data_IF_972674288365
#
_entry.id   IF_972674288365
#
_cell.length_a   1.000
_cell.length_b   1.000
_cell.length_c   1.000
_cell.angle_alpha   90.00
_cell.angle_beta   90.00
_cell.angle_gamma   90.00
#
_symmetry.space_group_name_H-M   'P 1'
#
loop_
_entity.id
_entity.type
_entity.pdbx_description
1 polymer ?
#
# COMPACT_ATOMS: atom_id res chain seq x y z
N UNK A 1 67.68 41.90 15.58
CA UNK A 1 68.13 40.54 15.81
C UNK A 1 66.56 40.29 16.22
N UNK A 2 66.69 38.98 15.00
CA UNK A 2 65.45 38.40 14.54
C UNK A 2 65.15 37.18 15.84
N UNK A 3 64.34 36.93 16.18
CA UNK A 3 64.01 35.61 16.49
C UNK A 3 63.00 35.11 15.93
N UNK A 4 63.26 33.96 15.20
CA UNK A 4 62.43 32.92 14.98
C UNK A 4 62.17 31.65 16.02
N UNK A 5 60.81 31.60 15.81
CA UNK A 5 60.45 30.24 15.89
C UNK A 5 58.70 29.82 15.30
N UNK A 6 59.69 28.86 14.98
CA UNK A 6 58.76 27.59 14.02
C UNK A 6 57.58 26.99 15.02
N UNK A 7 56.96 26.50 14.21
CA UNK A 7 55.36 25.73 14.61
C UNK A 7 54.40 26.33 14.70
N UNK A 8 53.40 25.99 14.37
CA UNK A 8 52.65 23.87 14.12
C UNK A 8 51.65 24.71 12.26
N UNK A 9 51.91 23.54 11.86
CA UNK A 9 51.03 23.11 10.85
C UNK A 9 49.80 23.10 11.57
N UNK A 10 48.51 23.35 10.96
CA UNK A 10 47.73 23.37 11.14
C UNK A 10 47.03 22.60 9.96
N UNK A 11 47.49 21.53 9.37
CA UNK A 11 46.33 20.76 8.46
C UNK A 11 45.46 20.21 8.83
N UNK A 12 44.53 21.17 8.34
CA UNK A 12 42.90 21.05 9.07
C UNK A 12 42.83 19.99 7.57
N UNK A 13 42.29 18.43 7.73
CA UNK A 13 41.95 17.89 7.36
C UNK A 13 40.65 18.14 7.09
N UNK A 14 40.24 19.13 5.90
CA UNK A 14 39.12 19.31 5.24
C UNK A 14 38.52 18.20 4.72
N UNK A 15 38.09 16.83 5.39
CA UNK A 15 37.03 16.04 4.45
C UNK A 15 36.04 17.06 4.32
N UNK A 16 35.67 17.19 2.70
CA UNK A 16 35.26 17.28 1.83
C UNK A 16 34.24 16.03 2.01
N UNK A 17 33.99 15.74 2.72
CA UNK A 17 32.33 14.55 1.96
C UNK A 17 32.05 15.74 1.23
N UNK A 18 31.92 15.44 -0.24
CA UNK A 18 31.41 15.95 -0.82
C UNK A 18 29.96 14.99 -1.04
N UNK A 19 28.75 15.87 -0.17
CA UNK A 19 27.31 14.96 -0.19
C UNK A 19 27.38 15.45 -1.90
N UNK A 20 27.35 14.18 -2.05
CA UNK A 20 26.80 14.36 -3.47
C UNK A 20 25.56 15.18 -3.54
N UNK A 21 25.38 15.77 -4.79
CA UNK A 21 24.39 16.85 -4.81
C UNK A 21 23.36 15.96 -5.43
N UNK A 22 21.95 15.74 -4.47
CA UNK A 22 20.86 15.04 -5.09
C UNK A 22 19.87 15.33 -5.82
N UNK A 23 20.18 15.44 -6.73
CA UNK A 23 19.26 15.83 -7.85
C UNK A 23 17.62 15.75 -7.26
N UNK A 24 17.41 17.43 -7.54
CA UNK A 24 15.40 17.29 -7.64
C UNK A 24 15.03 17.77 -8.52
N UNK A 25 14.08 16.55 -8.66
CA UNK A 25 12.75 17.49 -9.36
C UNK A 25 11.80 17.64 -9.07
N UNK A 26 10.99 18.87 -9.89
CA UNK A 26 10.33 19.88 -9.46
C UNK A 26 8.79 19.58 -10.42
N UNK A 27 8.70 19.19 -11.22
CA UNK A 27 7.66 19.01 -12.60
C UNK A 27 7.63 17.88 -12.97
N UNK A 28 6.25 17.64 -13.89
CA UNK A 28 6.24 16.06 -14.23
C UNK A 28 6.69 15.99 -15.66
N UNK A 29 7.51 16.92 -16.19
CA UNK A 29 7.76 17.07 -17.38
C UNK A 29 9.57 16.73 -16.60
N UNK A 30 10.30 16.79 -15.89
CA UNK A 30 11.51 16.43 -15.50
C UNK A 30 11.53 15.11 -15.22
N UNK A 31 9.92 14.18 -14.22
CA UNK A 31 9.79 12.95 -14.10
C UNK A 31 9.87 12.16 -15.39
N UNK A 32 9.01 12.73 -16.68
CA UNK A 32 9.06 12.30 -17.56
C UNK A 32 10.33 12.14 -17.72
N UNK A 33 11.50 12.68 -17.95
CA UNK A 33 13.13 12.73 -18.68
C UNK A 33 13.79 11.60 -17.57
N UNK A 34 13.61 10.70 -16.26
CA UNK A 34 14.01 9.56 -15.70
C UNK A 34 13.56 8.55 -16.24
N UNK A 35 14.02 7.32 -16.15
CA UNK A 35 13.74 6.10 -16.27
C UNK A 35 12.72 5.56 -15.14
N UNK A 36 11.54 5.89 -14.05
CA UNK A 36 11.86 5.60 -13.11
C UNK A 36 10.38 5.40 -13.10
N UNK A 37 9.86 4.61 -12.77
CA UNK A 37 8.70 3.50 -13.10
C UNK A 37 8.18 3.50 -14.26
N UNK A 38 8.87 3.91 -15.41
CA UNK A 38 8.07 4.04 -16.91
C UNK A 38 7.32 3.13 -17.43
N UNK A 39 7.86 1.38 -17.65
CA UNK A 39 7.25 0.84 -18.30
C UNK A 39 6.54 -0.66 -17.19
N UNK A 40 5.79 -1.47 -18.23
CA UNK A 40 5.67 -2.69 -17.41
C UNK A 40 6.77 -3.44 -16.80
N UNK A 41 6.80 -4.24 -15.84
CA UNK A 41 5.90 -4.32 -14.42
C UNK A 41 6.37 -3.54 -13.75
N UNK A 42 6.93 -2.55 -13.91
CA UNK A 42 7.48 -1.04 -12.68
C UNK A 42 5.77 -0.41 -12.14
N UNK A 43 6.24 -0.38 -10.95
CA UNK A 43 5.16 0.40 -10.11
C UNK A 43 5.83 1.62 -9.23
N UNK A 44 6.88 2.25 -9.59
CA UNK A 44 7.15 3.54 -9.45
C UNK A 44 6.09 4.43 -9.66
N UNK A 45 5.70 5.02 -10.75
CA UNK A 45 4.72 5.78 -10.90
C UNK A 45 3.58 5.96 -10.21
N UNK A 46 3.13 4.22 -10.20
CA UNK A 46 2.10 3.99 -9.27
C UNK A 46 1.53 4.60 -7.81
N UNK A 47 3.21 4.46 -7.63
CA UNK A 47 3.83 4.80 -6.04
C UNK A 47 3.40 6.08 -5.99
N UNK A 48 3.91 6.86 -6.76
CA UNK A 48 4.09 8.43 -6.43
C UNK A 48 2.76 9.10 -6.53
N UNK A 49 1.87 8.61 -7.59
CA UNK A 49 0.36 8.66 -7.37
C UNK A 49 -0.42 8.75 -5.93
N UNK A 50 -0.07 7.28 -5.94
CA UNK A 50 -0.44 6.99 -4.13
C UNK A 50 -0.27 7.71 -3.24
N UNK A 51 1.21 7.52 -3.19
CA UNK A 51 1.95 9.12 -1.84
C UNK A 51 1.02 10.60 -1.91
N UNK A 52 1.15 10.86 -3.32
CA UNK A 52 0.17 11.96 -3.43
C UNK A 52 -1.06 12.14 -2.68
N UNK A 53 -2.10 10.63 -3.03
CA UNK A 53 -3.29 10.19 -2.85
C UNK A 53 -3.44 10.79 -0.76
N UNK A 54 -2.67 10.53 -0.01
CA UNK A 54 -2.74 10.32 1.13
C UNK A 54 -1.35 11.33 2.10
N UNK A 55 -1.45 12.17 1.18
CA UNK A 55 -0.24 13.63 1.72
C UNK A 55 -1.81 15.03 1.82
N UNK A 56 -0.91 15.64 2.10
CA UNK A 56 -0.95 17.21 2.20
C UNK A 56 -0.20 18.20 2.33
N UNK A 57 -0.49 19.17 1.30
CA UNK A 57 0.76 19.97 1.09
C UNK A 57 0.25 21.51 1.19
N UNK A 58 1.00 21.82 2.07
CA UNK A 58 0.27 23.37 2.57
C UNK A 58 1.00 24.29 1.20
N UNK A 59 0.50 26.33 1.95
CA UNK A 59 1.27 27.08 0.52
C UNK A 59 2.83 27.01 0.63
N UNK A 60 2.89 26.22 2.08
CA UNK A 60 4.63 26.88 2.87
C UNK A 60 5.41 25.56 1.84
N UNK A 61 5.00 25.20 0.67
CA UNK A 61 5.26 23.71 0.51
C UNK A 61 5.47 22.23 1.75
N UNK A 62 5.05 22.69 3.09
CA UNK A 62 5.01 21.31 4.01
C UNK A 62 4.37 20.38 3.41
N UNK A 63 4.78 19.29 3.29
CA UNK A 63 4.01 18.08 3.14
C UNK A 63 3.65 17.33 4.67
N UNK A 64 2.38 16.65 4.58
CA UNK A 64 1.88 16.15 5.67
C UNK A 64 1.14 14.86 5.44
N UNK A 65 0.88 13.67 6.10
CA UNK A 65 0.16 12.87 6.11
C UNK A 65 -1.19 13.66 6.52
N UNK A 66 -2.21 13.18 5.24
CA UNK A 66 -3.45 13.34 5.87
C UNK A 66 -3.65 12.40 7.56
N UNK A 67 -4.65 12.45 8.35
CA UNK A 67 -4.57 11.67 9.87
C UNK A 67 -4.98 10.32 9.25
N UNK A 68 -4.94 9.16 10.01
CA UNK A 68 -4.72 8.18 9.64
C UNK A 68 -4.08 7.79 8.58
N UNK A 69 -3.21 8.27 7.80
CA UNK A 69 -2.92 7.63 7.22
C UNK A 69 -1.76 6.42 7.10
N UNK A 70 -0.55 7.67 8.34
CA UNK A 70 0.36 6.92 8.94
C UNK A 70 0.76 6.56 10.35
N UNK A 71 0.66 5.65 10.62
CA UNK A 71 0.70 5.30 12.31
C UNK A 71 2.44 4.96 12.51
N UNK A 72 2.49 6.10 13.52
CA UNK A 72 4.04 6.67 14.18
C UNK A 72 4.34 5.27 14.39
N UNK A 73 3.90 4.56 15.32
CA UNK A 73 3.82 3.51 16.11
C UNK A 73 4.72 2.10 15.30
N UNK A 74 3.67 1.67 14.50
CA UNK A 74 4.10 0.68 13.70
C UNK A 74 4.91 1.03 12.46
N UNK A 75 5.13 1.80 12.09
CA UNK A 75 5.39 2.69 10.75
C UNK A 75 4.32 2.41 9.38
N UNK A 76 3.14 1.80 9.66
CA UNK A 76 2.74 1.19 8.76
C UNK A 76 1.91 2.40 7.85
N UNK A 77 1.93 2.26 6.86
CA UNK A 77 2.42 1.14 5.60
C UNK A 77 3.85 1.12 4.77
N UNK A 78 4.39 1.97 5.82
CA UNK A 78 5.86 1.75 4.97
C UNK A 78 7.24 0.86 6.31
N UNK A 79 7.85 0.94 5.87
CA UNK A 79 9.00 0.11 6.79
C UNK A 79 10.36 0.96 7.24
N UNK A 80 10.69 0.85 8.44
CA UNK A 80 12.26 1.60 8.33
C UNK A 80 13.22 1.44 7.47
N UNK A 81 13.55 2.59 6.98
CA UNK A 81 14.71 2.62 6.21
C UNK A 81 16.07 2.91 7.05
N UNK A 82 17.26 1.72 7.18
CA UNK A 82 18.34 1.79 7.02
C UNK A 82 19.49 2.57 6.46
N UNK A 83 19.89 3.94 6.56
CA UNK A 83 20.99 4.39 5.61
C UNK A 83 22.38 4.39 5.66
N UNK A 84 22.64 2.93 5.70
CA UNK A 84 23.82 2.60 6.23
C UNK A 84 24.88 3.11 4.84
N UNK A 85 24.53 2.96 3.83
CA UNK A 85 25.40 3.25 2.52
C UNK A 85 25.38 5.00 2.63
N UNK A 86 24.53 5.81 3.22
CA UNK A 86 24.74 7.09 3.47
C UNK A 86 24.94 7.99 1.86
N UNK A 87 23.66 7.20 1.08
CA UNK A 87 22.98 8.12 -0.01
C UNK A 87 22.01 9.24 0.12
N UNK A 88 21.51 8.99 1.57
CA UNK A 88 20.88 9.91 1.90
C UNK A 88 21.63 11.06 3.30
N UNK A 89 20.92 12.16 3.18
CA UNK A 89 21.43 12.88 4.24
C UNK A 89 21.37 12.46 5.46
N UNK A 90 22.22 12.33 6.52
CA UNK A 90 22.37 11.95 7.68
C UNK A 90 20.60 12.86 8.42
N UNK A 91 20.60 11.94 9.18
CA UNK A 91 19.21 11.96 10.40
C UNK A 91 19.61 12.96 11.70
N UNK A 92 18.59 13.73 11.99
CA UNK A 92 18.79 14.64 13.06
C UNK A 92 17.82 13.57 14.11
N UNK A 93 17.98 13.99 15.34
CA UNK A 93 17.36 12.98 16.57
C UNK A 93 15.96 12.94 16.14
N UNK A 94 15.10 13.31 15.94
CA UNK A 94 13.86 13.73 15.81
C UNK A 94 13.16 13.23 14.28
N UNK A 95 14.65 13.11 13.08
CA UNK A 95 13.88 12.45 11.74
C UNK A 95 14.58 10.83 11.26
N UNK A 96 13.49 10.41 11.43
CA UNK A 96 13.67 8.60 10.47
C UNK A 96 13.42 8.47 8.80
N UNK A 97 14.52 8.15 7.85
CA UNK A 97 13.87 7.62 7.13
C UNK A 97 12.79 5.89 6.98
N UNK A 98 11.85 5.81 6.37
CA UNK A 98 10.98 4.88 5.87
C UNK A 98 10.90 4.84 4.52
N UNK A 99 10.67 3.20 3.93
CA UNK A 99 10.72 3.12 2.39
C UNK A 99 9.57 2.52 2.30
N UNK A 100 8.40 2.59 1.17
CA UNK A 100 7.78 1.64 0.60
C UNK A 100 7.95 0.95 -1.03
N UNK A 101 7.25 0.48 -1.76
CA UNK A 101 7.27 -0.27 -3.16
C UNK A 101 8.19 -1.65 -3.10
N UNK A 102 8.89 -1.69 -1.99
CA UNK A 102 8.35 -3.40 -2.00
C UNK A 102 7.59 -4.04 -1.72
N UNK A 103 7.15 -4.85 -2.48
CA UNK A 103 6.03 -5.72 -2.52
C UNK A 103 6.08 -7.34 -2.50
N UNK A 104 7.16 -7.89 -1.59
CA UNK A 104 7.36 -9.02 -1.79
C UNK A 104 7.40 -9.15 0.28
N UNK A 105 7.07 -10.48 0.34
CA UNK A 105 6.64 -11.21 1.66
C UNK A 105 5.38 -10.80 1.97
N UNK A 106 4.33 -10.06 1.49
CA UNK A 106 3.06 -9.80 1.63
C UNK A 106 2.88 -8.65 2.23
N UNK A 107 3.93 -7.72 1.57
CA UNK A 107 3.57 -6.53 1.65
C UNK A 107 2.56 -5.95 0.43
N UNK A 108 2.47 -7.08 -0.54
CA UNK A 108 1.79 -6.12 -1.63
C UNK A 108 0.35 -5.88 -1.07
N UNK A 109 -0.06 -6.88 -0.46
CA UNK A 109 -1.52 -6.82 0.26
C UNK A 109 -2.07 -5.27 0.62
N UNK A 110 -0.76 -4.87 0.99
CA UNK A 110 -0.89 -3.45 1.20
C UNK A 110 -1.63 -2.38 0.70
N UNK A 111 -1.28 -2.53 -0.19
CA UNK A 111 -1.11 -1.59 -1.50
C UNK A 111 -2.78 -1.24 -2.38
N UNK A 112 -2.96 -0.45 -2.79
CA UNK A 112 -4.04 -0.31 -3.82
C UNK A 112 -3.69 -1.57 -5.40
N UNK A 113 -4.67 -2.32 -5.75
CA UNK A 113 -4.60 -3.21 -7.00
C UNK A 113 -3.76 -1.97 -8.20
N UNK A 114 -3.67 -0.96 -8.53
CA UNK A 114 -3.42 -0.65 -9.31
C UNK A 114 -1.78 -0.71 -9.29
N UNK A 115 -1.09 -0.65 -8.07
CA UNK A 115 0.17 -0.80 -7.63
C UNK A 115 0.76 -2.20 -8.05
N UNK A 116 0.27 -3.44 -7.05
CA UNK A 116 0.20 -4.84 -7.35
C UNK A 116 -0.14 -5.51 -8.43
N UNK A 117 -0.97 -4.94 -9.00
CA UNK A 117 -1.49 -6.18 -10.12
C UNK A 117 -0.73 -6.26 -11.44
N UNK A 118 0.30 -5.35 -11.49
CA UNK A 118 1.33 -5.99 -12.49
C UNK A 118 2.86 -6.95 -11.81
N UNK A 119 3.02 -6.45 -10.27
CA UNK A 119 3.51 -7.56 -9.77
C UNK A 119 3.20 -8.74 -9.76
N UNK A 120 2.12 -9.40 -9.46
CA UNK A 120 1.10 -10.37 -9.28
C UNK A 120 1.21 -10.99 -11.18
N UNK A 121 1.21 -10.03 -11.96
CA UNK A 121 0.83 -10.89 -13.45
C UNK A 121 2.35 -10.62 -14.10
N UNK A 122 3.71 -11.02 -13.63
CA UNK A 122 4.89 -10.55 -14.07
C UNK A 122 5.97 -11.27 -13.52
N UNK A 123 5.52 -12.56 -13.03
CA UNK A 123 6.26 -13.54 -12.26
C UNK A 123 7.81 -13.87 -12.68
N UNK A 124 8.13 -13.77 -14.05
CA UNK A 124 9.05 -14.08 -14.57
C UNK A 124 10.05 -12.99 -15.27
N UNK A 125 9.37 -11.64 -14.50
CA UNK A 125 10.37 -10.43 -14.74
C UNK A 125 10.90 -9.79 -13.58
N UNK A 126 12.31 -9.93 -14.07
CA UNK A 126 13.09 -9.38 -12.61
C UNK A 126 12.89 -8.30 -11.91
N UNK A 127 12.40 -7.21 -13.00
CA UNK A 127 12.41 -5.80 -12.47
C UNK A 127 10.59 -5.42 -11.87
N UNK A 128 10.26 -6.34 -11.75
CA UNK A 128 8.50 -6.23 -10.94
C UNK A 128 8.79 -5.51 -9.66
N UNK A 129 9.59 -5.60 -8.85
CA UNK A 129 9.82 -5.38 -7.50
C UNK A 129 10.86 -4.21 -7.65
N UNK A 130 11.33 -3.66 -8.26
CA UNK A 130 12.78 -2.22 -8.34
C UNK A 130 12.18 -1.18 -7.81
N UNK A 131 11.37 -0.58 -7.61
CA UNK A 131 10.81 0.82 -7.78
C UNK A 131 10.80 1.08 -6.43
N UNK A 132 11.47 1.94 -5.45
CA UNK A 132 11.16 2.60 -4.03
C UNK A 132 10.43 3.97 -4.02
N UNK A 133 10.23 4.25 -2.82
CA UNK A 133 9.66 5.63 -3.06
C UNK A 133 10.31 5.64 -0.92
N UNK A 134 11.38 6.64 -0.76
CA UNK A 134 11.78 6.87 0.72
C UNK A 134 11.32 8.04 1.13
N UNK A 135 10.92 8.38 2.30
CA UNK A 135 10.56 9.43 3.13
C UNK A 135 11.33 9.76 4.25
N UNK A 136 11.73 10.87 4.52
CA UNK A 136 12.04 11.37 5.95
C UNK A 136 10.95 12.12 6.66
N UNK A 137 10.70 11.42 7.76
CA UNK A 137 9.52 11.72 8.76
C UNK A 137 9.97 12.26 9.38
N UNK A 138 9.96 13.83 10.13
CA UNK A 138 9.68 14.44 11.46
C UNK A 138 8.88 14.04 12.39
N UNK A 139 9.34 13.30 13.75
CA UNK A 139 8.38 13.32 14.48
C UNK A 139 8.20 13.95 15.78
N UNK A 140 8.79 14.91 15.26
CA UNK A 140 8.73 16.17 16.12
C UNK A 140 7.26 17.13 15.82
N UNK A 141 6.45 16.87 15.01
CA UNK A 141 5.04 17.62 14.50
C UNK A 141 4.01 15.98 14.84
N UNK A 142 2.82 17.29 15.13
CA UNK A 142 1.87 15.73 14.84
C UNK A 142 0.68 16.69 14.27
N UNK A 143 -0.02 16.40 13.23
CA UNK A 143 0.44 15.05 12.52
C UNK A 143 1.95 14.84 12.08
N UNK A 144 2.61 13.94 11.98
CA UNK A 144 3.77 13.84 11.54
C UNK A 144 4.17 14.11 9.98
N UNK A 145 4.85 15.22 10.02
CA UNK A 145 6.18 15.91 8.94
C UNK A 145 6.81 15.03 7.55
N UNK A 146 6.69 14.97 6.67
CA UNK A 146 7.18 14.54 5.73
C UNK A 146 8.23 15.92 5.20
N UNK A 147 9.45 15.62 5.97
CA UNK A 147 10.59 16.55 5.08
C UNK A 147 10.96 16.50 3.95
N UNK A 148 11.08 15.03 3.45
CA UNK A 148 11.91 15.07 2.32
C UNK A 148 11.25 13.84 1.46
N UNK A 149 10.74 13.08 0.29
CA UNK A 149 10.60 12.42 -0.37
C UNK A 149 12.02 12.15 -1.70
N UNK A 150 11.84 11.12 -1.91
CA UNK A 150 12.37 10.57 -2.68
C UNK A 150 12.14 9.56 -3.66
N UNK A 151 12.39 9.39 -4.97
CA UNK A 151 12.15 7.97 -5.25
C UNK A 151 13.82 7.32 -5.38
N UNK A 152 13.79 6.01 -5.48
CA UNK A 152 15.06 4.99 -5.87
C UNK A 152 14.68 3.47 -6.35
N UNK A 153 15.96 3.16 -6.81
CA UNK A 153 15.76 1.82 -7.35
C UNK A 153 16.31 0.59 -6.94
N UNK A 154 15.60 -0.49 -6.04
CA UNK A 154 16.88 -1.23 -5.43
C UNK A 154 16.77 -2.50 -6.08
N UNK A 155 17.89 -3.34 -6.14
CA UNK A 155 17.99 -4.55 -7.38
C UNK A 155 17.08 -5.38 -6.46
N UNK A 156 16.27 -5.97 -7.30
CA UNK A 156 15.32 -7.15 -6.96
C UNK A 156 15.58 -8.75 -6.47
N UNK A 157 17.06 -9.00 -6.66
CA UNK A 157 17.99 -9.57 -6.39
C UNK A 157 19.16 -9.28 -5.30
N UNK A 158 18.78 -9.76 -3.84
CA UNK A 158 19.62 -9.24 -2.87
C UNK A 158 20.96 -9.92 -3.36
N UNK A 159 21.78 -10.15 -4.19
CA UNK A 159 22.51 -11.21 -4.57
C UNK A 159 23.51 -10.60 -5.85
N UNK A 160 22.95 -9.68 -6.41
CA UNK A 160 23.99 -9.20 -7.77
C UNK A 160 25.08 -8.17 -6.84
N UNK A 161 26.09 -8.38 -6.69
CA UNK A 161 26.94 -7.81 -6.36
C UNK A 161 27.72 -6.64 -7.38
N UNK A 162 27.34 -6.41 -8.66
CA UNK A 162 27.59 -5.65 -10.00
C UNK A 162 26.41 -5.13 -9.94
N UNK A 163 25.18 -4.82 -9.02
CA UNK A 163 23.98 -3.80 -9.32
C UNK A 163 24.51 -2.98 -8.21
N UNK A 164 24.72 -1.58 -9.55
CA UNK A 164 25.48 -0.10 -8.69
C UNK A 164 23.80 0.84 -8.61
N UNK A 165 23.31 0.70 -7.34
CA UNK A 165 22.31 1.51 -6.87
C UNK A 165 22.24 2.71 -7.61
N UNK A 166 21.16 3.33 -8.31
CA UNK A 166 20.88 4.31 -8.94
C UNK A 166 20.90 5.34 -7.60
N UNK A 167 21.30 6.58 -7.60
CA UNK A 167 21.41 7.62 -6.10
C UNK A 167 20.18 7.79 -6.20
N UNK A 168 19.42 7.91 -5.47
CA UNK A 168 17.76 8.33 -5.01
C UNK A 168 18.14 9.91 -5.66
N UNK A 169 16.95 9.99 -6.30
CA UNK A 169 16.34 11.71 -6.85
C UNK A 169 15.12 12.01 -5.56
N UNK A 170 15.98 13.57 -5.02
CA UNK A 170 14.61 14.24 -4.40
C UNK A 170 13.39 14.63 -5.71
N UNK A 171 12.18 14.45 -4.82
CA UNK A 171 11.05 14.93 -5.45
C UNK A 171 10.81 16.21 -4.83
N UNK A 172 10.44 17.28 -5.23
CA UNK A 172 9.79 18.63 -4.75
C UNK A 172 8.52 18.38 -4.20
N UNK A 173 8.01 19.51 -3.12
CA UNK A 173 6.30 19.38 -2.81
C UNK A 173 5.51 19.91 -4.16
N UNK A 174 6.44 20.60 -5.36
CA UNK A 174 5.57 20.99 -6.47
C UNK A 174 5.55 20.27 -7.44
N UNK A 175 6.47 19.07 -7.43
CA UNK A 175 5.86 18.22 -8.43
C UNK A 175 4.74 17.39 -7.50
N UNK A 176 4.66 17.07 -6.83
CA UNK A 176 3.98 16.30 -5.75
C UNK A 176 1.97 17.02 -5.90
N UNK A 177 2.30 18.34 -5.60
CA UNK A 177 1.13 19.29 -6.08
C UNK A 177 0.65 19.05 -7.09
N UNK A 178 1.61 19.11 -8.53
CA UNK A 178 1.31 18.73 -9.41
C UNK A 178 0.20 17.57 -9.93
N UNK A 179 1.26 16.18 -8.74
CA UNK A 179 0.51 15.10 -9.40
C UNK A 179 -1.09 14.97 -8.71
N UNK A 180 -0.95 15.93 -7.27
CA UNK A 180 -1.96 16.12 -6.58
C UNK A 180 -3.65 16.42 -7.06
N UNK A 181 -3.04 17.69 -8.42
CA UNK A 181 -4.09 18.01 -8.50
C UNK A 181 -4.58 17.66 -10.03
N UNK A 182 -3.87 16.90 -10.27
CA UNK A 182 -4.63 15.62 -11.63
C UNK A 182 -5.93 14.97 -11.10
N UNK A 183 -6.48 14.63 -9.83
CA UNK A 183 -7.26 13.87 -9.22
C UNK A 183 -8.44 14.83 -9.19
N UNK A 184 -8.64 16.54 -9.11
CA UNK A 184 -9.57 17.17 -9.47
C UNK A 184 -10.12 16.96 -10.73
N UNK A 185 -11.02 17.03 -11.08
CA UNK A 185 -12.05 17.19 -12.36
C UNK A 185 -12.13 18.58 -12.93
N UNK A 186 -12.32 19.76 -11.57
CA UNK A 186 -12.64 21.19 -12.01
C UNK A 186 -11.52 21.81 -12.46
N UNK A 187 -10.24 21.28 -12.05
CA UNK A 187 -9.18 21.83 -12.12
C UNK A 187 -8.35 21.67 -13.50
N UNK A 188 -8.71 20.77 -14.29
CA UNK A 188 -8.17 20.16 -16.03
C UNK A 188 -9.84 19.97 -16.93
N UNK A 189 -10.51 21.07 -17.13
CA UNK A 189 -11.12 21.41 -18.33
C UNK A 189 -10.71 21.78 -19.56
N UNK A 190 -9.45 22.61 -19.72
CA UNK A 190 -8.44 23.47 -20.61
C UNK A 190 -7.21 22.82 -20.74
N UNK A 191 -6.98 21.83 -20.33
CA UNK A 191 -5.18 21.34 -20.97
C UNK A 191 -5.43 21.24 -22.57
N UNK A 192 -4.98 22.48 -23.22
CA UNK A 192 -4.48 22.42 -24.80
C UNK A 192 -3.63 21.47 -25.16
N UNK A 193 -2.84 20.69 -24.21
CA UNK A 193 -1.83 19.27 -24.35
C UNK A 193 -3.12 18.29 -25.52
N UNK A 194 -4.37 18.04 -25.71
CA UNK A 194 -4.73 16.68 -26.00
C UNK A 194 -4.94 17.62 -27.82
N UNK A 195 -5.16 18.99 -27.76
CA UNK A 195 -5.07 19.38 -29.08
C UNK A 195 -3.66 19.74 -29.90
N UNK A 196 -2.66 19.78 -29.07
CA UNK A 196 -1.16 19.95 -29.29
C UNK A 196 -0.43 18.67 -29.86
N UNK A 197 -1.03 17.38 -29.17
CA UNK A 197 -0.05 16.16 -29.27
C UNK A 197 -1.59 15.23 -29.31
N UNK A 198 -1.96 14.37 -30.69
CA UNK A 198 -3.49 13.87 -30.41
C UNK A 198 -2.82 11.95 -29.85
N UNK A 199 -1.63 11.78 -30.11
CA UNK A 199 -1.13 10.71 -29.32
C UNK A 199 -1.62 10.73 -27.75
N UNK A 200 -1.67 11.34 -27.32
CA UNK A 200 -2.10 12.30 -25.88
C UNK A 200 -3.19 11.58 -25.55
N UNK A 201 -4.24 11.74 -26.15
CA UNK A 201 -5.38 11.54 -25.85
C UNK A 201 -6.20 10.12 -26.54
N UNK A 202 -5.14 9.38 -27.24
CA UNK A 202 -5.61 8.07 -27.39
C UNK A 202 -4.43 6.98 -26.26
N UNK A 203 -3.43 7.78 -25.99
CA UNK A 203 -2.52 7.00 -25.11
C UNK A 203 -4.04 7.10 -23.20
N UNK A 204 -4.57 8.65 -23.15
CA UNK A 204 -5.09 8.61 -21.93
C UNK A 204 -6.19 7.90 -22.05
N UNK A 205 -7.20 7.45 -23.04
CA UNK A 205 -7.64 6.69 -23.16
C UNK A 205 -7.70 5.36 -23.17
N UNK A 206 -6.64 4.95 -23.55
CA UNK A 206 -6.36 3.47 -23.10
C UNK A 206 -5.99 3.49 -21.64
N UNK A 207 -4.82 4.41 -21.25
CA UNK A 207 -4.93 4.22 -19.81
C UNK A 207 -6.73 4.50 -18.93
N UNK A 208 -7.28 5.34 -19.33
CA UNK A 208 -8.65 5.61 -18.41
C UNK A 208 -9.65 4.11 -18.39
N UNK A 209 -9.26 3.57 -19.69
CA UNK A 209 -9.82 2.17 -19.82
C UNK A 209 -9.12 0.79 -18.71
N UNK A 210 -7.90 1.23 -17.97
CA UNK A 210 -7.21 0.15 -17.85
C UNK A 210 -7.18 0.01 -15.62
N UNK A 211 -7.47 1.83 -15.32
CA UNK A 211 -6.73 2.10 -14.22
C UNK A 211 -8.40 2.85 -13.80
N UNK A 212 -8.74 2.78 -12.78
CA UNK A 212 -9.78 3.51 -12.12
C UNK A 212 -9.93 4.51 -11.42
N UNK A 213 -8.49 4.52 -10.80
CA UNK A 213 -8.14 5.50 -9.92
C UNK A 213 -8.21 6.90 -10.42
N UNK A 214 -8.80 7.98 -9.96
CA UNK A 214 -8.94 9.21 -10.31
C UNK A 214 -7.62 9.86 -10.27
N UNK A 215 -7.52 10.60 -11.63
CA UNK A 215 -5.96 11.18 -12.15
C UNK A 215 -4.92 10.20 -12.70
N UNK A 216 -5.09 8.91 -11.90
CA UNK A 216 -3.85 7.90 -12.41
C UNK A 216 -3.75 8.24 -13.96
N UNK A 217 -4.64 7.48 -14.51
CA UNK A 217 -4.51 7.87 -16.48
C UNK A 217 -3.61 8.72 -16.72
N UNK A 218 -4.10 10.15 -16.41
CA UNK A 218 -3.86 11.23 -16.69
C UNK A 218 -2.13 11.36 -16.20
N UNK A 219 -2.01 11.08 -14.70
CA UNK A 219 -0.72 11.09 -14.38
C UNK A 219 0.07 10.05 -15.15
N UNK A 220 -0.45 9.01 -15.27
CA UNK A 220 0.55 8.10 -16.20
C UNK A 220 0.99 8.18 -17.64
N UNK A 221 0.01 9.01 -18.12
CA UNK A 221 0.15 9.82 -19.47
C UNK A 221 1.36 10.95 -19.55
N UNK A 222 1.28 11.44 -18.50
CA UNK A 222 1.69 12.62 -18.62
C UNK A 222 3.41 12.69 -18.47
N UNK A 223 3.07 11.50 -17.07
CA UNK A 223 4.51 11.58 -16.72
C UNK A 223 5.50 10.08 -17.95
N UNK A 224 4.49 10.19 -18.99
CA UNK A 224 5.33 9.35 -20.12
C UNK A 224 5.70 8.05 -19.64
N UNK A 225 4.39 7.25 -19.22
CA UNK A 225 4.14 5.31 -19.00
C UNK A 225 3.99 4.76 -19.95
N UNK A 226 4.93 4.14 -20.27
CA UNK A 226 4.62 3.07 -21.90
C UNK A 226 3.04 2.26 -21.49
N UNK A 227 1.87 2.94 -21.50
CA UNK A 227 0.66 2.94 -21.78
C UNK A 227 0.17 1.41 -22.72
N UNK A 228 0.62 1.74 -24.00
CA UNK A 228 0.83 1.58 -25.00
C UNK A 228 1.67 -0.75 -24.88
N UNK A 229 2.52 -0.71 -24.32
CA UNK A 229 3.20 -1.56 -24.20
C UNK A 229 2.85 -2.67 -23.09
N UNK A 230 1.63 -1.58 -21.97
CA UNK A 230 1.39 -2.34 -21.04
C UNK A 230 0.02 -2.89 -21.23
N UNK A 231 -1.12 -2.03 -21.92
CA UNK A 231 -2.20 -2.57 -23.18
C UNK A 231 -1.82 -4.00 -23.66
N UNK A 232 -0.73 -3.54 -24.27
CA UNK A 232 -0.35 -4.94 -25.52
C UNK A 232 -0.17 -6.26 -24.57
N UNK A 233 0.59 -6.05 -23.21
CA UNK A 233 0.54 -7.25 -22.69
C UNK A 233 -0.80 -7.84 -22.01
N UNK A 234 -1.45 -6.96 -21.19
CA UNK A 234 -3.28 -7.34 -21.18
C UNK A 234 -3.67 -8.03 -22.25
N UNK A 235 -3.44 -7.30 -23.34
CA UNK A 235 -4.01 -8.01 -24.75
C UNK A 235 -4.03 -9.34 -24.93
N UNK A 236 -2.54 -9.69 -24.76
CA UNK A 236 -1.77 -11.11 -24.67
C UNK A 236 -2.29 -11.87 -23.46
N UNK A 237 -2.61 -11.53 -23.04
CA UNK A 237 -3.14 -12.00 -21.29
C UNK A 237 -4.65 -12.65 -21.49
N UNK A 238 -5.29 -11.92 -22.42
CA UNK A 238 -7.08 -11.55 -22.23
C UNK A 238 -7.21 -12.65 -23.89
N UNK A 239 -6.16 -13.03 -24.81
CA UNK A 239 -6.45 -13.92 -25.83
C UNK A 239 -6.80 -12.79 -26.99
N UNK A 240 -6.93 -11.66 -27.26
CA UNK A 240 -7.18 -10.65 -27.69
C UNK A 240 -7.39 -11.59 -29.44
N UNK A 241 -8.12 -11.41 -30.04
CA UNK A 241 -8.56 -11.61 -31.07
C UNK A 241 -8.10 -10.29 -32.15
N UNK A 242 -7.57 -10.39 -33.58
CA UNK A 242 -7.33 -8.99 -34.46
C UNK A 242 -8.63 -7.99 -34.17
N UNK A 243 -9.37 -7.44 -33.31
CA UNK A 243 -10.16 -7.03 -32.94
C UNK A 243 -9.93 -6.46 -31.92
N UNK A 244 -9.19 -5.00 -31.71
CA UNK A 244 -9.14 -4.72 -30.45
C UNK A 244 -10.31 -3.97 -29.66
N UNK A 245 -11.33 -3.52 -29.93
CA UNK A 245 -12.63 -3.37 -29.79
C UNK A 245 -12.71 -4.61 -28.69
N UNK A 246 -12.62 -5.72 -28.54
CA UNK A 246 -12.47 -6.89 -27.97
C UNK A 246 -12.08 -6.84 -26.37
N UNK A 247 -10.69 -6.19 -26.08
CA UNK A 247 -10.11 -6.05 -25.59
C UNK A 247 -10.31 -4.38 -24.70
N UNK A 248 -10.88 -3.71 -25.07
CA UNK A 248 -11.26 -2.57 -24.08
C UNK A 248 -12.02 -3.18 -23.08
N UNK A 249 -11.06 -3.06 -21.25
CA UNK A 249 -11.64 -3.59 -20.46
C UNK A 249 -12.27 -2.23 -20.17
N UNK A 250 -13.35 -2.77 -18.91
CA UNK A 250 -13.61 -1.59 -17.38
C UNK A 250 -12.91 -1.85 -16.64
N UNK A 251 -10.83 -1.36 -16.54
CA UNK A 251 -10.51 -2.02 -15.47
C UNK A 251 -10.91 -3.12 -14.52
N UNK A 252 -9.85 -4.07 -14.57
CA UNK A 252 -10.94 -5.52 -14.24
C UNK A 252 -10.15 -5.99 -12.43
N UNK A 253 -11.20 -6.25 -11.80
CA UNK A 253 -10.77 -6.50 -10.66
C UNK A 253 -11.53 -7.66 -10.37
N UNK A 254 -10.96 -8.43 -9.27
CA UNK A 254 -10.81 -9.46 -8.94
C UNK A 254 -10.79 -9.37 -7.47
N UNK A 255 -11.91 -9.67 -6.29
CA UNK A 255 -12.15 -9.15 -4.90
C UNK A 255 -12.68 -10.05 -4.32
N UNK A 256 -12.12 -10.64 -2.69
CA UNK A 256 -12.44 -11.39 -1.90
C UNK A 256 -13.42 -10.37 -1.02
N UNK A 257 -14.78 -10.62 -1.24
CA UNK A 257 -16.06 -10.23 -0.28
C UNK A 257 -16.00 -11.33 1.47
N UNK A 258 -17.00 -11.05 1.87
CA UNK A 258 -16.86 -12.07 3.11
C UNK A 258 -18.56 -12.00 3.35
N UNK A 259 -19.42 -13.37 3.49
CA UNK A 259 -20.19 -13.77 4.37
C UNK A 259 -20.45 -13.33 5.56
N UNK A 260 -21.57 -13.39 5.99
CA UNK A 260 -22.24 -13.34 7.32
C UNK A 260 -21.17 -14.25 8.77
N UNK A 261 -20.94 -15.72 7.77
CA UNK A 261 -20.16 -16.46 8.32
C UNK A 261 -18.96 -16.49 8.45
N UNK A 262 -18.37 -15.80 7.75
CA UNK A 262 -17.01 -15.09 7.55
C UNK A 262 -15.99 -16.28 6.61
N UNK A 263 -16.99 -16.52 5.69
CA UNK A 263 -16.37 -17.20 4.04
C UNK A 263 -16.29 -16.51 3.14
N UNK A 264 -15.22 -16.77 2.76
CA UNK A 264 -14.76 -15.94 1.24
C UNK A 264 -15.71 -15.74 -0.03
N UNK A 265 -15.65 -14.57 -0.10
CA UNK A 265 -17.03 -14.09 -1.23
C UNK A 265 -16.22 -14.39 -2.45
N UNK A 266 -16.31 -15.28 -3.73
CA UNK A 266 -15.48 -14.55 -4.80
C UNK A 266 -15.63 -13.91 -5.41
N UNK A 267 -15.50 -12.33 -6.04
CA UNK A 267 -16.45 -11.10 -7.03
C UNK A 267 -15.23 -10.82 -7.96
N UNK A 268 -15.91 -10.69 -9.07
CA UNK A 268 -14.97 -10.78 -10.29
C UNK A 268 -15.77 -9.49 -11.15
N UNK A 269 -14.97 -8.94 -11.90
CA UNK A 269 -15.67 -7.78 -12.85
C UNK A 269 -15.05 -6.87 -13.70
N UNK A 270 -15.38 -6.35 -14.56
CA UNK A 270 -14.45 -5.43 -15.70
C UNK A 270 -13.61 -6.51 -16.96
N UNK A 271 -13.89 -7.63 -16.84
CA UNK A 271 -13.48 -8.43 -17.92
C UNK A 271 -13.78 -8.24 -19.13
N UNK A 272 -12.83 -8.55 -20.11
CA UNK A 272 -12.62 -7.73 -21.79
C UNK A 272 -14.30 -9.17 -22.17
N UNK A 273 -14.82 -8.58 -23.66
CA UNK A 273 -15.24 -9.72 -24.22
C UNK A 273 -14.47 -10.42 -24.84
N UNK A 274 -13.35 -10.28 -25.40
CA UNK A 274 -12.70 -11.86 -25.33
C UNK A 274 -12.60 -12.87 -24.42
N UNK A 275 -13.10 -12.72 -23.42
CA UNK A 275 -13.54 -13.96 -22.22
C UNK A 275 -14.28 -14.51 -22.84
N UNK A 276 -15.69 -14.05 -23.39
CA UNK A 276 -16.73 -15.03 -23.85
C UNK A 276 -16.81 -15.86 -24.88
N UNK A 277 -15.09 -15.78 -25.95
CA UNK A 277 -15.11 -16.45 -26.63
C UNK A 277 -14.20 -17.70 -26.24
N UNK A 278 -13.67 -17.79 -24.92
CA UNK A 278 -12.77 -18.35 -24.35
C UNK A 278 -13.22 -19.45 -22.75
N UNK A 279 -12.79 -20.60 -22.55
CA UNK A 279 -13.33 -21.65 -21.56
C UNK A 279 -12.97 -21.09 -20.24
N UNK A 280 -13.28 -20.38 -19.17
CA UNK A 280 -13.12 -19.79 -18.30
C UNK A 280 -13.04 -19.90 -16.88
N UNK A 281 -12.58 -20.17 -15.87
CA UNK A 281 -12.74 -20.17 -14.74
C UNK A 281 -12.08 -18.91 -13.67
N UNK A 282 -13.15 -18.55 -12.26
CA UNK A 282 -12.41 -17.99 -11.16
C UNK A 282 -12.35 -18.40 -10.36
N UNK A 283 -11.15 -19.03 -9.42
CA UNK A 283 -10.33 -19.56 -8.79
C UNK A 283 -9.89 -19.34 -7.69
N UNK A 284 -10.08 -19.66 -6.64
CA UNK A 284 -9.44 -19.45 -5.33
C UNK A 284 -8.50 -20.13 -5.01
N UNK A 285 -7.44 -19.66 -4.90
CA UNK A 285 -6.08 -20.57 -4.18
C UNK A 285 -5.40 -19.78 -2.46
N UNK A 286 -4.71 -20.92 -2.05
CA UNK A 286 -4.45 -20.29 -0.63
C UNK A 286 -3.72 -19.48 -0.06
N UNK A 287 -2.84 -19.54 -1.42
CA UNK A 287 -1.89 -17.60 -1.64
C UNK A 287 -0.99 -17.90 -2.93
N UNK A 288 -0.44 -17.13 -3.32
CA UNK A 288 0.56 -16.87 -4.63
C UNK A 288 1.17 -18.16 -5.61
N UNK A 289 1.99 -19.06 -4.36
CA UNK A 289 2.57 -19.75 -4.27
C UNK A 289 2.06 -21.34 -4.79
N UNK A 290 0.61 -21.42 -4.68
CA UNK A 290 0.38 -22.71 -4.45
C UNK A 290 -0.28 -23.17 -6.07
N UNK A 291 -0.24 -24.11 -6.23
CA UNK A 291 -0.57 -25.00 -8.17
C UNK A 291 -1.66 -25.21 -7.60
N UNK A 292 -2.56 -25.43 -6.56
CA UNK A 292 -4.27 -26.35 -6.96
C UNK A 292 -4.96 -24.84 -6.03
N UNK A 293 -6.66 -25.38 -6.67
CA UNK A 293 -7.12 -24.30 -6.79
C UNK A 293 -8.37 -24.89 -5.32
N UNK A 294 -8.56 -23.94 -4.07
CA UNK A 294 -9.37 -24.80 -2.75
C UNK A 294 -10.81 -24.52 -3.41
N UNK A 295 -11.41 -23.72 -4.87
CA UNK A 295 -12.91 -23.30 -4.80
C UNK A 295 -12.40 -22.65 -6.44
N UNK A 296 -13.17 -23.11 -6.95
CA UNK A 296 -13.30 -23.05 -8.51
C UNK A 296 -14.90 -23.08 -9.19
N UNK A 297 -15.22 -21.57 -9.85
CA UNK A 297 -16.46 -21.59 -10.53
C UNK A 297 -16.22 -20.91 -11.51
N UNK A 298 -16.87 -21.31 -12.89
CA UNK A 298 -17.28 -21.07 -14.23
C UNK A 298 -17.36 -19.81 -14.61
N UNK A 299 -17.05 -18.92 -15.28
CA UNK A 299 -17.19 -17.67 -15.91
C UNK A 299 -18.35 -17.39 -16.55
N UNK A 300 -18.39 -18.53 -17.43
CA UNK A 300 -19.83 -18.82 -18.74
C UNK A 300 -19.84 -17.59 -19.30
N UNK A 301 -19.01 -17.13 -19.65
CA UNK A 301 -18.75 -15.74 -20.44
C UNK A 301 -19.26 -14.64 -19.46
N UNK A 302 -19.66 -14.80 -18.25
CA UNK A 302 -20.05 -13.50 -17.65
C UNK A 302 -18.95 -12.57 -17.69
N UNK A 303 -19.38 -11.69 -18.13
CA UNK A 303 -17.77 -10.19 -17.72
C UNK A 303 -17.81 -9.38 -15.93
N UNK A 304 -18.89 -9.97 -15.36
CA UNK A 304 -19.04 -9.85 -14.04
C UNK A 304 -19.79 -11.33 -13.04
N UNK A 305 -18.99 -11.25 -11.60
CA UNK A 305 -20.12 -12.42 -10.74
C UNK A 305 -19.49 -12.63 -9.40
N UNK A 306 -20.46 -12.94 -8.80
CA UNK A 306 -19.88 -13.35 -7.33
C UNK A 306 -20.21 -15.04 -7.42
N UNK A 307 -19.48 -15.74 -6.15
CA UNK A 307 -19.80 -16.80 -6.45
C UNK A 307 -19.46 -17.22 -4.28
N UNK A 308 -20.44 -18.01 -3.52
CA UNK A 308 -20.28 -18.03 -2.44
C UNK A 308 -19.01 -19.26 -1.98
N UNK A 309 -18.27 -19.48 -1.20
CA UNK A 309 -17.44 -19.91 -0.90
C UNK A 309 -18.00 -20.86 0.45
N UNK A 310 -17.03 -22.24 0.83
CA UNK A 310 -17.42 -22.61 2.22
C UNK A 310 -16.25 -22.52 2.57
N UNK A 311 -15.17 -22.02 2.09
CA UNK A 311 -13.32 -21.20 2.69
C UNK A 311 -13.43 -20.56 2.97
N UNK A 312 -13.28 -20.61 4.88
CA UNK A 312 -13.00 -19.01 5.38
C UNK A 312 -11.79 -18.14 5.00
N UNK A 313 -12.87 -16.31 5.58
CA UNK A 313 -11.27 -15.58 4.67
C UNK A 313 -10.30 -15.59 5.48
N UNK A 314 -9.07 -16.11 4.87
CA UNK A 314 -7.66 -15.96 5.34
C UNK A 314 -6.99 -15.28 4.39
N UNK A 315 -6.04 -14.76 5.54
CA UNK A 315 -4.48 -13.52 4.80
C UNK A 315 -3.84 -14.89 3.74
N UNK A 316 -3.16 -14.00 2.54
CA UNK A 316 -2.73 -14.87 1.74
C UNK A 316 -3.96 -15.50 0.53
N UNK A 317 -4.92 -15.40 0.70
CA UNK A 317 -6.10 -16.15 0.01
C UNK A 317 -5.93 -15.23 -1.53
N UNK A 318 -5.82 -15.85 -2.91
CA UNK A 318 -5.91 -14.67 -4.16
C UNK A 318 -6.96 -15.53 -5.18
N UNK A 319 -7.07 -14.59 -5.78
CA UNK A 319 -8.13 -15.01 -7.24
C UNK A 319 -7.36 -15.01 -8.19
N UNK A 320 -7.77 -15.63 -8.87
CA UNK A 320 -6.72 -16.43 -10.37
C UNK A 320 -7.78 -16.28 -11.38
N UNK A 321 -7.70 -15.71 -12.43
CA UNK A 321 -8.19 -16.61 -13.86
C UNK A 321 -7.65 -17.60 -14.87
N UNK A 322 -8.53 -19.02 -15.10
CA UNK A 322 -7.37 -19.83 -15.39
C UNK A 322 -8.60 -19.86 -16.79
N UNK A 323 -7.93 -20.66 -17.51
CA UNK A 323 -8.25 -20.90 -19.23
C UNK A 323 -8.45 -22.89 -18.99
N UNK A 324 -9.52 -23.06 -19.45
CA UNK A 324 -9.56 -25.12 -19.03
C UNK A 324 -9.35 -25.76 -20.07
N UNK A 325 -8.73 -25.01 -21.36
CA UNK A 325 -8.59 -26.03 -22.50
C UNK A 325 -6.91 -26.04 -22.45
N UNK A 326 -6.37 -25.69 -21.44
CA UNK A 326 -4.87 -25.96 -21.74
C UNK A 326 -4.09 -25.54 -20.14
N UNK A 327 -4.14 -26.91 -20.17
CA UNK A 327 -3.39 -27.30 -18.68
C UNK A 327 -3.87 -26.49 -17.48
N UNK A 328 -5.45 -25.36 -17.57
CA UNK A 328 -5.39 -24.28 -16.32
C UNK A 328 -4.68 -23.55 -16.56
N UNK A 329 -4.28 -22.57 -17.49
CA UNK A 329 -3.36 -21.55 -17.53
C UNK A 329 -3.87 -20.33 -17.30
N UNK A 330 -3.02 -20.41 -16.04
CA UNK A 330 -3.47 -18.54 -15.35
C UNK A 330 -3.42 -17.67 -16.09
N UNK A 331 -4.59 -17.18 -16.65
CA UNK A 331 -4.85 -15.40 -17.67
C UNK A 331 -4.26 -14.20 -16.83
N UNK A 332 -4.74 -13.85 -15.44
CA UNK A 332 -4.76 -13.36 -14.60
C UNK A 332 -4.50 -13.54 -13.47
N UNK A 333 -3.95 -13.01 -12.31
CA UNK A 333 -3.95 -12.88 -10.89
C UNK A 333 -4.62 -11.54 -10.03
N UNK A 334 -5.42 -11.64 -9.32
CA UNK A 334 -5.70 -11.08 -8.61
C UNK A 334 -4.83 -10.35 -7.22
N UNK A 335 -4.55 -9.41 -6.24
CA UNK A 335 -3.86 -9.31 -5.28
C UNK A 335 -4.28 -10.23 -3.98
N UNK A 336 -3.18 -10.84 -3.30
CA UNK A 336 -3.34 -11.72 -2.15
C UNK A 336 -4.05 -10.79 -0.95
N UNK A 337 -5.17 -11.74 0.09
CA UNK A 337 -5.45 -11.01 0.41
C UNK A 337 -4.51 -10.40 2.01
N UNK A 338 -4.72 -8.99 2.34
CA UNK A 338 -3.93 -8.61 3.67
C UNK A 338 -4.98 -8.76 4.73
N UNK A 339 -4.44 -9.14 5.71
CA UNK A 339 -5.19 -9.71 6.75
C UNK A 339 -6.33 -8.69 7.76
N UNK A 340 -5.86 -7.37 7.41
CA UNK A 340 -6.46 -5.93 7.48
C UNK A 340 -7.18 -5.34 6.49
N UNK A 341 -6.79 -6.11 5.35
CA UNK A 341 -7.16 -5.63 3.67
C UNK A 341 -6.49 -4.11 3.89
N UNK A 342 -4.90 -4.08 4.28
CA UNK A 342 -4.46 -2.48 4.00
C UNK A 342 -5.10 -1.62 5.00
N UNK A 343 -5.52 -1.56 6.14
CA UNK A 343 -6.62 -0.59 6.85
C UNK A 343 -5.14 -0.32 7.66
N UNK A 344 -5.12 1.09 8.09
CA UNK A 344 -3.89 1.38 9.00
C UNK A 344 -4.63 1.07 10.30
N UNK A 345 -3.41 0.91 11.29
CA UNK A 345 -3.74 0.72 12.72
C UNK A 345 -4.43 2.28 13.31
N UNK A 346 -4.91 2.09 14.10
CA UNK A 346 -5.60 3.19 14.94
C UNK A 346 -4.99 3.64 16.44
N UNK A 347 -4.72 4.72 16.05
CA UNK A 347 -3.80 5.19 17.06
C UNK A 347 -4.45 5.57 18.88
N UNK A 348 -4.18 4.56 19.66
CA UNK A 348 -5.18 4.85 21.09
C UNK A 348 -4.29 5.68 21.68
N UNK A 349 -5.15 6.96 21.40
CA UNK A 349 -4.80 7.81 22.54
C UNK A 349 -3.44 8.73 22.32
N UNK A 350 -2.76 9.69 23.41
CA UNK A 350 -1.31 10.00 23.39
C UNK A 350 -0.07 8.57 23.58
N UNK A 351 -0.88 7.38 24.22
CA UNK A 351 0.26 6.24 24.16
C UNK A 351 0.72 5.78 23.05
N UNK A 352 1.60 5.11 23.66
CA UNK A 352 2.51 3.96 22.48
C UNK A 352 1.90 2.80 22.32
N UNK A 353 0.28 3.39 22.04
CA UNK A 353 -0.57 2.09 21.19
C UNK A 353 -1.83 2.30 19.84
N UNK A 354 -1.52 1.42 19.25
CA UNK A 354 -2.55 1.35 18.07
C UNK A 354 -3.09 0.09 18.16
N UNK A 355 -4.56 0.07 17.56
CA UNK A 355 -5.14 -1.21 17.13
C UNK A 355 -5.98 -1.17 15.84
N UNK A 356 -5.79 -2.55 15.26
CA UNK A 356 -6.47 -2.58 14.04
C UNK A 356 -6.95 -4.01 14.16
N UNK A 357 -7.98 -3.88 12.88
CA UNK A 357 -9.19 -5.43 12.62
C UNK A 357 -8.43 -5.93 11.63
N UNK A 358 -8.23 -7.29 12.27
CA UNK A 358 -8.18 -8.42 11.03
C UNK A 358 -8.70 -9.20 11.06
N UNK A 359 -8.71 -10.36 10.15
CA UNK A 359 -9.60 -11.43 10.03
C UNK A 359 -8.30 -12.81 10.32
N UNK A 360 -8.74 -13.44 10.57
CA UNK A 360 -8.19 -15.01 10.95
C UNK A 360 -9.01 -16.17 11.15
N UNK A 361 -9.28 -16.93 9.94
CA UNK A 361 -9.54 -18.47 10.31
C UNK A 361 -11.09 -17.89 10.18
N UNK A 362 -11.38 -16.78 8.89
CA UNK A 362 -12.91 -16.32 8.90
C UNK A 362 -13.64 -15.40 10.09
N UNK A 363 -12.92 -15.51 11.47
CA UNK A 363 -13.03 -14.38 12.51
C UNK A 363 -12.65 -13.33 12.34
N UNK A 364 -13.56 -12.21 13.28
CA UNK A 364 -13.08 -10.96 13.35
C UNK A 364 -11.78 -11.02 13.91
N UNK A 365 -10.94 -10.38 14.70
CA UNK A 365 -9.65 -10.39 15.38
C UNK A 365 -9.43 -8.77 15.73
N UNK A 366 -8.78 -8.79 16.98
CA UNK A 366 -8.27 -7.54 17.37
C UNK A 366 -6.77 -7.78 17.75
N UNK A 367 -6.17 -6.45 16.73
CA UNK A 367 -4.50 -6.72 17.15
C UNK A 367 -4.02 -5.01 18.19
N UNK A 368 -3.28 -5.54 19.10
CA UNK A 368 -2.97 -4.86 19.52
C UNK A 368 -1.15 -4.28 19.26
N UNK A 369 -0.55 -2.89 18.58
CA UNK A 369 0.44 -2.67 18.43
C UNK A 369 0.81 -2.15 19.85
N UNK A 370 2.27 -2.01 20.30
CA UNK A 370 2.57 -1.94 21.72
C UNK A 370 3.65 -1.19 20.89
N UNK A 371 4.64 -0.26 21.44
CA UNK A 371 5.94 0.47 21.59
C UNK A 371 6.64 -0.35 22.75
N UNK A 372 8.21 -0.56 21.95
CA UNK A 372 8.53 -1.55 22.82
C UNK A 372 9.10 -0.57 23.92
N UNK A 373 8.91 0.89 23.83
CA UNK A 373 8.97 1.93 24.91
C UNK A 373 8.15 2.29 26.13
N UNK A 374 6.92 1.43 25.68
CA UNK A 374 5.88 1.57 26.59
C UNK A 374 5.59 0.58 27.51
N UNK A 375 6.90 0.49 28.12
CA UNK A 375 7.09 -0.78 29.04
C UNK A 375 6.11 -0.84 30.30
N UNK A 376 5.31 -0.18 30.37
CA UNK A 376 4.29 0.11 32.21
C UNK A 376 2.95 0.20 31.29
N UNK A 377 2.66 -0.39 29.99
CA UNK A 377 1.32 -0.20 29.17
C UNK A 377 0.20 -1.01 30.01
N UNK A 378 0.73 -2.34 30.28
CA UNK A 378 -0.40 -3.51 31.40
C UNK A 378 -0.92 -2.71 32.41
N UNK A 379 -0.10 -1.72 33.14
CA UNK A 379 -0.41 -1.25 34.12
C UNK A 379 -1.73 0.24 33.79
N UNK A 380 -1.01 0.80 32.62
CA UNK A 380 -2.01 1.52 32.19
C UNK A 380 -3.30 0.73 31.36
N UNK A 381 -3.45 0.02 30.96
CA UNK A 381 -4.25 -0.82 30.34
C UNK A 381 -5.22 -2.13 30.82
N UNK A 382 -4.74 -1.95 32.64
CA UNK A 382 -5.18 -2.69 33.37
C UNK A 382 -6.73 -2.91 33.35
N UNK A 383 -7.89 -1.76 32.91
CA UNK A 383 -9.23 -1.62 33.02
C UNK A 383 -9.97 -1.69 31.75
N UNK A 384 -8.31 -1.58 30.47
CA UNK A 384 -8.97 -1.09 29.25
C UNK A 384 -9.62 -2.37 28.64
N UNK A 385 -10.61 -2.42 27.64
CA UNK A 385 -11.16 -3.86 27.02
C UNK A 385 -11.37 -3.33 25.82
N UNK A 386 -11.05 -4.24 24.71
CA UNK A 386 -11.75 -4.15 23.39
C UNK A 386 -13.24 -4.76 23.17
N UNK A 387 -14.04 -4.24 22.26
CA UNK A 387 -15.11 -4.90 21.64
C UNK A 387 -15.31 -4.98 20.32
N UNK A 388 -16.78 -5.87 19.97
CA UNK A 388 -16.69 -6.50 18.65
C UNK A 388 -18.19 -5.52 18.07
N UNK A 389 -18.67 -5.30 17.22
CA UNK A 389 -19.49 -4.24 16.70
C UNK A 389 -20.03 -5.07 15.61
N UNK A 390 -21.71 -4.93 15.14
CA UNK A 390 -22.00 -5.65 14.01
C UNK A 390 -21.93 -4.34 13.34
N UNK A 391 -21.86 -3.27 13.26
CA UNK A 391 -21.94 -1.78 12.54
C UNK A 391 -20.91 -0.92 13.16
N UNK A 392 -20.73 -0.30 12.67
CA UNK A 392 -20.01 1.25 12.83
C UNK A 392 -21.11 2.25 13.62
N UNK A 393 -22.47 2.03 12.96
CA UNK A 393 -23.86 3.29 13.84
C UNK A 393 -24.07 2.25 15.14
N UNK A 394 -23.49 1.29 15.58
CA UNK A 394 -23.63 0.88 16.95
C UNK A 394 -23.64 2.00 18.25
N UNK A 395 -24.37 1.75 19.03
CA UNK A 395 -23.72 2.58 20.49
C UNK A 395 -22.44 2.18 21.08
N UNK A 396 -22.44 2.52 21.62
CA UNK A 396 -20.71 2.47 22.18
C UNK A 396 -21.11 0.45 23.68
N UNK A 397 -22.53 0.58 23.63
CA UNK A 397 -22.72 -0.53 24.94
C UNK A 397 -23.77 -1.84 24.14
N UNK A 398 -24.13 -1.36 22.60
CA UNK A 398 -24.49 -2.31 21.79
C UNK A 398 -23.53 -3.22 21.14
N UNK A 399 -22.13 -3.40 21.85
CA UNK A 399 -21.23 -4.44 21.32
C UNK A 399 -21.96 -6.15 21.11
N UNK A 400 -21.38 -6.91 20.37
CA UNK A 400 -21.81 -8.08 20.09
C UNK A 400 -21.88 -8.84 21.55
N UNK A 401 -22.88 -9.66 22.02
CA UNK A 401 -23.14 -10.25 23.31
C UNK A 401 -21.96 -11.32 23.47
N UNK A 402 -21.19 -11.10 24.64
CA UNK A 402 -20.16 -11.58 24.77
C UNK A 402 -18.50 -11.41 24.29
N UNK A 403 -18.68 -10.67 23.05
CA UNK A 403 -17.22 -10.29 22.26
C UNK A 403 -16.79 -9.10 22.44
N UNK A 404 -16.27 -9.73 23.72
CA UNK A 404 -15.31 -9.04 24.17
C UNK A 404 -13.81 -9.18 24.97
N UNK A 405 -12.89 -8.40 25.02
CA UNK A 405 -11.77 -8.91 25.42
C UNK A 405 -10.78 -7.75 26.76
N UNK A 406 -10.47 -8.00 27.81
CA UNK A 406 -9.55 -6.99 28.20
C UNK A 406 -8.47 -7.12 27.56
N UNK A 407 -7.59 -5.97 27.54
CA UNK A 407 -6.43 -5.31 26.42
C UNK A 407 -5.18 -6.18 27.21
N UNK A 408 -4.78 -6.38 28.21
CA UNK A 408 -3.83 -6.72 28.79
C UNK A 408 -3.62 -8.71 29.04
N UNK A 409 -5.17 -9.08 28.37
CA UNK A 409 -4.94 -10.72 28.22
C UNK A 409 -4.84 -11.19 26.70
N UNK A 410 -4.65 -10.43 25.61
CA UNK A 410 -3.99 -10.43 24.54
C UNK A 410 -2.85 -11.41 24.53
N UNK A 411 -2.92 -12.39 23.91
CA UNK A 411 -1.79 -13.09 23.28
C UNK A 411 -0.62 -11.90 22.54
N UNK A 412 0.87 -12.35 23.44
CA UNK A 412 2.23 -11.83 22.38
C UNK A 412 2.17 -12.43 21.39
N UNK A 413 2.79 -12.11 20.17
CA UNK A 413 2.92 -12.55 19.20
C UNK A 413 4.36 -12.81 18.99
N UNK A 414 5.28 -13.68 18.30
CA UNK A 414 6.57 -13.45 18.12
C UNK A 414 6.67 -13.36 16.51
N UNK A 415 7.03 -11.60 16.51
CA UNK A 415 6.76 -11.14 15.06
C UNK A 415 7.99 -9.67 15.24
N UNK A 416 9.10 -10.34 14.18
CA UNK A 416 10.22 -9.11 14.11
C UNK A 416 9.89 -8.44 12.70
N UNK A 417 8.47 -8.28 12.57
CA UNK A 417 8.18 -7.52 11.46
C UNK A 417 8.23 -5.95 11.69
N UNK A 418 7.86 -5.76 12.66
CA UNK A 418 7.83 -4.27 13.60
C UNK A 418 8.72 -4.46 14.40
N UNK A 419 10.09 -3.52 13.99
CA UNK A 419 11.14 -3.22 15.13
C UNK A 419 11.11 -2.77 16.34
N UNK A 420 10.21 -1.85 16.32
CA UNK A 420 10.28 -0.74 17.12
C UNK A 420 8.34 -1.11 18.23
N UNK A 421 7.58 -2.29 17.93
CA UNK A 421 6.36 -2.88 18.86
C UNK A 421 6.79 -3.97 18.77
N UNK A 422 6.29 -4.53 20.32
CA UNK A 422 5.05 -5.63 20.11
C UNK A 422 4.18 -5.69 19.49
N UNK A 423 3.80 -7.03 19.26
CA UNK A 423 2.13 -7.32 19.04
C UNK A 423 1.62 -8.18 19.50
N UNK A 424 0.63 -8.01 20.05
CA UNK A 424 -0.81 -8.56 20.61
C UNK A 424 -2.10 -8.43 20.19
N UNK A 425 -2.26 -9.80 20.16
CA UNK A 425 -3.34 -10.52 19.33
C UNK A 425 -4.97 -11.24 20.29
N UNK A 426 -5.83 -10.75 19.66
CA UNK A 426 -7.33 -11.55 20.50
C UNK A 426 -7.89 -12.00 19.31
N UNK A 427 -8.27 -13.62 19.06
CA UNK A 427 -9.03 -14.28 17.76
C UNK A 427 -10.37 -14.17 18.69
N UNK A 428 -11.30 -13.61 18.32
CA UNK A 428 -13.01 -13.38 18.63
C UNK A 428 -13.40 -14.56 18.09
N UNK A 429 -14.76 -15.00 18.99
CA UNK A 429 -15.73 -15.99 18.51
C UNK A 429 -16.61 -15.70 17.25
N UNK A 430 -16.32 -13.91 16.70
CA UNK A 430 -17.22 -13.21 15.77
C UNK A 430 -17.02 -13.29 14.74
N UNK A 431 -17.51 -14.06 13.61
CA UNK A 431 -16.83 -14.16 12.10
C UNK A 431 -17.10 -12.70 11.72
N UNK A 432 -15.83 -12.97 10.59
CA UNK A 432 -15.44 -11.83 9.66
C UNK A 432 -16.93 -11.42 8.97
N UNK A 433 -17.50 -10.21 8.95
CA UNK A 433 -18.10 -9.82 8.02
C UNK A 433 -18.33 -8.47 7.28
N UNK A 434 -19.05 -8.04 6.60
CA UNK A 434 -19.31 -6.82 6.31
C UNK A 434 -19.69 -5.97 7.67
N UNK A 435 -19.13 -4.31 7.25
CA UNK A 435 -19.94 -3.50 8.32
C UNK A 435 -19.02 -4.23 10.08
N UNK A 436 -18.75 -5.05 9.92
CA UNK A 436 -17.74 -5.22 11.69
C UNK A 436 -17.19 -4.34 11.81
N UNK A 437 -16.77 -3.75 12.94
CA UNK A 437 -15.89 -2.54 14.00
C UNK A 437 -15.59 -3.36 15.20
N UNK A 438 -13.98 -2.34 15.28
CA UNK A 438 -13.73 -3.09 17.25
C UNK A 438 -13.59 -1.58 17.34
N UNK A 439 -13.76 -1.11 19.14
CA UNK A 439 -13.41 -0.55 19.63
C UNK A 439 -12.61 -0.80 20.77
N UNK A 440 -11.51 0.27 20.88
CA UNK A 440 -10.75 0.11 22.39
C UNK A 440 -11.59 1.34 23.12
N UNK A 441 -12.09 0.79 24.60
CA UNK A 441 -12.23 1.62 25.59
C UNK A 441 -11.42 1.90 26.62
N UNK A 442 -10.68 3.24 27.01
CA UNK A 442 -9.93 3.64 27.85
C UNK A 442 -10.94 3.54 29.59
N UNK A 443 -10.30 2.69 30.13
CA UNK A 443 -11.16 3.11 31.64
C UNK A 443 -9.97 3.04 32.76
N UNK A 444 -9.17 4.47 32.54
CA UNK A 444 -8.07 4.88 33.43
C UNK A 444 -8.24 4.64 35.08
N UNK A 445 -9.74 5.02 35.65
CA UNK A 445 -10.01 4.54 36.76
C UNK A 445 -10.81 4.07 37.45
N UNK A 446 -11.12 3.28 36.80
CA UNK A 446 -12.54 2.30 37.40
C UNK A 446 -14.25 2.92 37.82
N UNK A 447 -14.10 4.14 37.08
CA UNK A 447 -15.01 5.15 37.45
C UNK A 447 -16.19 4.78 36.15
N UNK A 448 -16.01 4.35 35.74
CA UNK A 448 -17.24 3.83 34.81
C UNK A 448 -17.46 4.63 34.01
N UNK A 449 -16.76 5.79 33.93
CA UNK A 449 -17.01 6.89 32.33
C UNK A 449 -16.28 6.42 31.06
N UNK A 450 -17.06 5.49 30.16
CA UNK A 450 -16.58 5.49 29.41
C UNK A 450 -16.19 6.31 28.11
N UNK A 451 -15.26 6.89 28.42
CA UNK A 451 -15.23 7.79 27.01
C UNK A 451 -15.06 7.14 25.37
N UNK A 452 -15.43 8.07 24.67
CA UNK A 452 -15.97 7.77 23.17
C UNK A 452 -14.66 6.65 22.69
N UNK A 453 -14.65 5.30 22.89
CA UNK A 453 -13.54 4.08 22.24
C UNK A 453 -12.93 4.49 21.11
N UNK A 454 -11.33 4.45 21.23
CA UNK A 454 -11.11 4.18 19.50
C UNK A 454 -11.56 3.42 18.53
N UNK A 455 -12.13 3.66 17.27
CA UNK A 455 -12.96 3.19 16.70
C UNK A 455 -12.29 2.63 15.17
N UNK A 456 -12.12 1.52 14.94
CA UNK A 456 -11.68 1.08 13.86
C UNK A 456 -12.43 1.71 12.11
N UNK A 457 -12.06 1.93 11.38
CA UNK A 457 -12.96 1.73 10.31
C UNK A 457 -13.49 0.10 10.51
N UNK A 458 -14.57 0.17 9.48
CA UNK A 458 -15.52 -1.27 9.11
C UNK A 458 -15.08 -2.31 8.22
N UNK A 459 -15.06 -3.23 8.39
CA UNK A 459 -14.99 -4.22 7.47
C UNK A 459 -15.49 -3.95 6.17
N UNK A 460 -14.73 -3.74 4.87
CA UNK A 460 -15.95 -4.19 3.78
C UNK A 460 -16.04 -2.50 3.14
N UNK A 461 -16.35 -1.47 3.93
CA UNK A 461 -15.99 0.18 3.80
C UNK A 461 -15.48 0.45 2.96
#
# INVERSE_FOLDING_TARGET
MEWKSSLSCLLVWLSLASAADIQTISSISELRALEYGKCFPQHGLMLLHWLSTIITIDPNDVVQFKPKVFDPITSYPFTPYANDNHFLPDLTPTTAYYMVGNLLRGSAGRFPSYITQDFYNSFNYPMRNRDRIIIRVDSWYDPVRIDQVYIAQESSYQRDSTYIPYPPTLVSASLLRQIASLRNQIAIRNSSVGQLYPAYNESLDTADSMFSEPGLAKFLTMAGYDVSGRFGVSAQMWYCPNSPAMCRTRWVSMQLKTTDKGHAIVSWSGLPSSIQKIHTNVALYKNDESNSPLFEVKVNGRLMGTAETTIQLNPGLQLRLLREEVADSVIWRGPELDDAKGRIPVRIGSLGASLQLFTKNGYASARLYIRKSFDTWKDAFYYSWIAFYASASEGNDDYLSGQWQWAVYFEKKPSDEFEHCDIYEYVSGTAISPDIQIRFFENIDNKGEDKDGFRTEAWGS
#
